data_IF_456711206005
#
_entry.id   IF_456711206005
#
_cell.length_a   1.000
_cell.length_b   1.000
_cell.length_c   1.000
_cell.angle_alpha   90.00
_cell.angle_beta   90.00
_cell.angle_gamma   90.00
#
_symmetry.space_group_name_H-M   'P 1'
#
loop_
_entity.id
_entity.type
_entity.pdbx_description
1 polymer ?
#
# COMPACT_ATOMS: atom_id res chain seq x y z
N UNK A 1 -18.55 7.28 -5.01
CA UNK A 1 -17.56 6.13 -4.40
C UNK A 1 -18.12 6.64 -2.90
N UNK A 2 -17.54 5.03 -2.11
CA UNK A 2 -18.04 5.18 -0.62
C UNK A 2 -18.38 6.48 0.26
N UNK A 3 -17.09 7.61 -0.42
CA UNK A 3 -17.14 8.51 0.35
C UNK A 3 -16.68 9.57 -0.62
N UNK A 4 -16.47 10.97 -0.86
CA UNK A 4 -16.58 11.98 -1.54
C UNK A 4 -15.04 12.67 -1.35
N UNK A 5 -14.22 12.05 -1.74
CA UNK A 5 -12.80 12.04 -1.47
C UNK A 5 -11.91 13.15 -3.19
N UNK A 6 -12.78 13.63 -3.63
CA UNK A 6 -12.45 14.55 -4.48
C UNK A 6 -11.42 15.38 -4.17
N UNK A 7 -11.57 16.20 -3.36
CA UNK A 7 -10.40 17.40 -2.54
C UNK A 7 -9.19 16.89 -2.68
N UNK A 8 -9.71 15.68 -1.48
CA UNK A 8 -8.35 14.82 -1.23
C UNK A 8 -7.51 14.26 -2.39
N UNK A 9 -8.19 13.48 -3.29
CA UNK A 9 -7.24 13.34 -4.78
C UNK A 9 -6.85 14.41 -5.39
N UNK A 10 -7.15 15.46 -5.59
CA UNK A 10 -6.69 16.99 -5.90
C UNK A 10 -5.24 16.79 -4.88
N UNK A 11 -5.59 17.04 -3.55
CA UNK A 11 -4.54 17.35 -2.80
C UNK A 11 -3.53 16.26 -3.26
N UNK A 12 -2.96 15.03 -3.39
CA UNK A 12 -2.58 13.85 -3.88
C UNK A 12 -2.05 14.12 -5.16
N UNK A 13 -2.42 15.03 -6.20
CA UNK A 13 -1.85 15.05 -7.47
C UNK A 13 -0.52 15.00 -7.37
N UNK A 14 0.58 14.61 -7.68
CA UNK A 14 1.93 14.86 -8.20
C UNK A 14 2.45 16.59 -7.68
N UNK A 15 1.78 17.69 -8.93
CA UNK A 15 1.91 18.79 -8.38
C UNK A 15 2.32 19.54 -7.17
N UNK A 16 0.54 18.77 -6.51
CA UNK A 16 -0.07 19.49 -5.07
C UNK A 16 0.82 19.03 -3.99
N UNK A 17 1.41 17.48 -4.27
CA UNK A 17 1.69 17.01 -3.03
C UNK A 17 4.05 17.51 -3.29
N UNK A 18 4.16 17.80 -4.41
CA UNK A 18 5.02 18.47 -4.77
C UNK A 18 5.49 19.78 -4.60
N UNK A 19 4.51 20.67 -4.79
CA UNK A 19 4.20 21.92 -4.06
C UNK A 19 4.89 21.83 -2.34
N UNK A 20 3.86 20.90 -1.65
CA UNK A 20 3.80 21.52 -0.43
C UNK A 20 4.81 20.41 0.89
N UNK A 21 4.79 19.36 -0.08
CA UNK A 21 6.05 18.53 0.38
C UNK A 21 7.29 18.09 -0.28
N UNK A 22 7.81 18.87 -1.35
CA UNK A 22 8.60 18.63 -2.19
C UNK A 22 9.99 18.72 -1.25
N UNK A 23 10.22 19.38 -0.44
CA UNK A 23 11.40 19.85 0.62
C UNK A 23 11.47 19.41 1.44
N UNK A 24 10.39 18.40 2.22
CA UNK A 24 10.37 17.65 3.56
C UNK A 24 11.26 16.02 3.44
N UNK A 25 11.68 15.99 4.77
CA UNK A 25 12.36 14.84 4.24
C UNK A 25 11.15 13.59 4.81
N UNK A 26 11.04 12.64 4.00
CA UNK A 26 10.59 11.46 3.63
C UNK A 26 11.20 9.81 4.23
N UNK A 27 11.20 9.16 5.24
CA UNK A 27 11.11 8.35 5.34
C UNK A 27 11.02 7.02 4.54
N UNK A 28 11.83 6.20 3.66
CA UNK A 28 11.55 5.35 2.94
C UNK A 28 12.13 3.72 3.47
N UNK A 29 10.50 2.83 3.05
CA UNK A 29 10.89 1.73 3.89
C UNK A 29 11.11 0.31 2.39
N UNK A 30 11.79 -0.26 2.51
CA UNK A 30 11.38 -1.57 2.13
C UNK A 30 10.37 -2.54 2.34
N UNK A 31 9.71 -2.73 1.25
CA UNK A 31 8.22 -3.79 1.20
C UNK A 31 8.12 -5.35 1.87
N UNK A 32 9.39 -5.79 2.56
CA UNK A 32 9.77 -7.19 2.71
C UNK A 32 9.45 -6.99 4.20
N UNK A 33 8.89 -8.73 4.57
CA UNK A 33 8.35 -8.84 5.54
C UNK A 33 9.06 -8.58 7.23
N UNK A 34 10.82 -8.14 6.88
CA UNK A 34 11.89 -7.77 8.03
C UNK A 34 12.16 -6.57 6.94
N UNK A 35 11.99 -5.37 7.29
CA UNK A 35 12.76 -4.18 6.34
C UNK A 35 13.47 -3.61 7.40
N UNK A 36 14.90 -3.95 6.60
CA UNK A 36 16.52 -3.89 7.63
C UNK A 36 16.80 -2.81 6.99
N UNK A 37 16.38 -1.80 6.05
CA UNK A 37 16.98 -0.57 5.67
C UNK A 37 16.19 0.68 5.58
N UNK A 38 16.01 1.71 6.60
CA UNK A 38 15.04 2.59 6.24
C UNK A 38 16.41 3.94 5.62
N UNK A 39 15.72 4.59 4.63
CA UNK A 39 16.23 6.21 4.11
C UNK A 39 15.87 6.95 4.04
N UNK A 40 15.93 7.82 4.86
CA UNK A 40 15.66 9.36 4.41
C UNK A 40 16.05 10.44 3.21
N UNK A 41 15.10 10.42 2.81
CA UNK A 41 15.79 11.24 1.20
C UNK A 41 14.49 12.91 1.41
N UNK A 42 14.81 13.80 0.23
CA UNK A 42 13.77 14.23 0.33
C UNK A 42 12.71 13.89 -0.36
N UNK A 43 11.46 14.56 -0.06
CA UNK A 43 10.15 14.07 -0.93
C UNK A 43 10.71 14.49 -2.60
N UNK A 44 10.87 15.33 -3.39
CA UNK A 44 10.93 15.70 -4.62
C UNK A 44 12.18 14.41 -5.11
N UNK A 45 13.15 14.08 -4.20
CA UNK A 45 13.98 13.42 -4.57
C UNK A 45 13.78 11.92 -5.28
N UNK A 46 12.57 11.81 -3.62
CA UNK A 46 11.69 10.04 -3.80
C UNK A 46 11.03 10.34 -5.16
N UNK A 47 10.39 10.85 -5.36
CA UNK A 47 9.00 11.36 -6.38
C UNK A 47 9.67 11.70 -7.84
N UNK A 48 11.01 11.97 -7.96
CA UNK A 48 11.49 12.46 -9.54
C UNK A 48 12.96 11.16 -9.62
N UNK A 49 13.76 10.53 -8.88
CA UNK A 49 14.71 9.71 -8.68
C UNK A 49 14.26 8.06 -8.58
N UNK A 50 13.58 7.88 -7.82
CA UNK A 50 13.89 6.79 -6.37
C UNK A 50 12.11 6.19 -6.87
N UNK A 51 10.86 6.97 -7.33
CA UNK A 51 9.82 6.19 -8.15
C UNK A 51 9.66 6.04 -9.45
N UNK A 52 10.05 4.95 -9.01
CA UNK A 52 10.79 4.18 -10.71
C UNK A 52 9.90 2.95 -10.48
N UNK A 53 9.40 1.92 -11.64
CA UNK A 53 8.73 0.52 -11.87
C UNK A 53 9.85 -0.65 -10.92
N UNK A 54 9.53 -1.30 -10.25
CA UNK A 54 9.94 -2.50 -9.86
C UNK A 54 11.01 -3.69 -11.00
N UNK A 55 11.83 -3.64 -10.79
CA UNK A 55 12.66 -4.92 -11.75
C UNK A 55 12.04 -6.09 -12.16
N UNK A 56 11.85 -6.37 -13.32
CA UNK A 56 11.21 -7.77 -13.10
C UNK A 56 12.05 -9.02 -12.92
N UNK A 57 12.92 -8.84 -12.55
CA UNK A 57 13.59 -10.09 -12.11
C UNK A 57 14.58 -10.03 -10.85
N UNK A 58 13.90 -8.36 -10.16
CA UNK A 58 14.51 -8.48 -8.76
C UNK A 58 13.53 -9.24 -7.66
N UNK A 59 14.28 -10.08 -6.70
CA UNK A 59 14.15 -11.02 -5.95
C UNK A 59 13.65 -9.70 -4.36
N UNK A 60 14.35 -8.49 -3.98
CA UNK A 60 14.18 -7.88 -3.14
C UNK A 60 13.52 -6.56 -3.66
N UNK A 61 12.59 -6.17 -2.17
CA UNK A 61 12.08 -5.27 -3.06
C UNK A 61 12.36 -3.66 -2.67
N UNK A 62 12.05 -2.78 -3.61
CA UNK A 62 12.64 -1.61 -4.14
C UNK A 62 11.99 -0.63 -2.80
N UNK A 63 12.71 0.74 -2.42
CA UNK A 63 12.18 1.42 -1.54
C UNK A 63 10.98 1.78 -1.93
N UNK A 64 10.06 2.06 -0.97
CA UNK A 64 8.55 2.45 -0.94
C UNK A 64 8.44 3.47 -0.02
N UNK A 65 7.22 4.53 -0.28
CA UNK A 65 7.29 5.35 0.85
C UNK A 65 5.71 4.98 1.50
N UNK A 66 5.60 4.68 2.80
CA UNK A 66 5.03 4.44 4.03
C UNK A 66 5.09 5.61 4.48
N UNK A 67 4.19 6.54 5.12
CA UNK A 67 3.83 7.33 6.08
C UNK A 67 4.10 6.35 7.58
N UNK A 68 4.87 6.64 8.33
CA UNK A 68 4.04 5.99 9.51
C UNK A 68 3.51 6.53 10.40
N UNK A 69 2.64 5.87 11.24
CA UNK A 69 1.26 5.58 12.01
C UNK A 69 1.38 6.84 12.33
N UNK A 70 2.68 8.00 12.78
CA UNK A 70 2.69 8.86 13.74
C UNK A 70 3.43 9.75 13.57
N UNK A 71 3.74 10.34 12.15
CA UNK A 71 3.79 11.55 12.11
C UNK A 71 3.01 12.35 11.31
N UNK A 72 3.34 13.69 12.31
CA UNK A 72 2.40 14.56 12.14
C UNK A 72 2.59 15.62 10.65
N UNK A 73 3.38 15.56 10.09
CA UNK A 73 3.78 16.00 8.86
C UNK A 73 2.76 16.05 8.05
N UNK A 74 1.96 14.66 7.84
CA UNK A 74 0.60 14.72 7.17
C UNK A 74 -0.83 14.86 7.66
N UNK A 75 -0.98 15.61 8.55
CA UNK A 75 -1.90 16.00 9.28
C UNK A 75 -3.01 17.05 8.36
N UNK A 76 -2.56 18.20 7.93
CA UNK A 76 -3.21 19.01 7.03
C UNK A 76 -3.60 18.47 5.73
N UNK A 77 -3.11 17.09 5.15
CA UNK A 77 -3.37 15.79 3.96
C UNK A 77 -4.68 15.63 5.04
N UNK A 78 -4.39 14.80 5.97
CA UNK A 78 -5.87 13.89 6.30
C UNK A 78 -7.24 14.44 6.75
N UNK A 79 -6.46 15.61 7.22
CA UNK A 79 -7.61 16.49 7.41
C UNK A 79 -8.97 16.33 6.07
N UNK A 80 -8.24 16.51 5.27
CA UNK A 80 -9.01 16.63 4.05
C UNK A 80 -9.93 15.22 3.71
N UNK A 81 -9.13 14.10 4.60
CA UNK A 81 -9.79 12.56 3.60
C UNK A 81 -11.02 12.41 4.82
N UNK A 82 -11.74 11.74 3.70
CA UNK A 82 -12.48 11.08 4.36
C UNK A 82 -12.67 9.08 4.31
N UNK A 83 -12.56 8.91 5.43
CA UNK A 83 -12.44 7.53 5.74
C UNK A 83 -13.61 6.84 5.54
N UNK A 84 -14.02 5.47 4.67
CA UNK A 84 -15.45 4.64 4.70
C UNK A 84 -16.37 4.72 5.73
N UNK A 85 -17.61 5.08 5.57
CA UNK A 85 -18.58 5.13 6.90
C UNK A 85 -18.88 3.86 8.00
N UNK A 86 -18.13 2.63 7.12
CA UNK A 86 -17.74 1.16 7.65
C UNK A 86 -17.07 1.11 8.80
N UNK A 87 -17.29 1.17 10.09
CA UNK A 87 -16.52 1.37 11.26
C UNK A 87 -17.19 0.02 12.08
N UNK A 88 -15.88 -0.69 12.76
CA UNK A 88 -16.08 -1.45 13.51
C UNK A 88 -16.19 -1.21 14.78
N UNK A 89 -17.65 -1.81 15.44
CA UNK A 89 -17.89 -0.87 17.01
C UNK A 89 -16.07 -1.43 17.86
N UNK A 90 -16.18 -0.32 18.85
CA UNK A 90 -15.15 -0.79 19.66
C UNK A 90 -13.62 -0.36 18.98
N UNK A 91 -13.43 -0.15 17.71
CA UNK A 91 -11.84 0.02 17.26
C UNK A 91 -11.86 1.54 16.60
N UNK A 92 -10.39 2.01 16.93
CA UNK A 92 -10.11 3.71 16.15
C UNK A 92 -9.53 3.32 14.70
N UNK A 93 -9.50 4.13 13.64
CA UNK A 93 -9.25 4.22 12.94
C UNK A 93 -7.35 4.87 12.59
N UNK A 94 -6.55 4.18 12.64
CA UNK A 94 -5.02 4.76 12.24
C UNK A 94 -4.72 5.08 10.42
N UNK A 95 -4.17 6.21 9.91
CA UNK A 95 -3.98 5.77 8.88
C UNK A 95 -2.99 6.01 8.40
N UNK A 96 -2.47 5.33 7.18
CA UNK A 96 -0.86 5.17 6.66
C UNK A 96 -1.01 5.36 5.28
N UNK A 97 -0.75 6.49 4.73
CA UNK A 97 -0.81 7.00 3.27
C UNK A 97 0.78 6.24 2.75
N UNK A 98 0.60 6.53 1.42
CA UNK A 98 1.56 6.00 0.73
C UNK A 98 2.07 5.87 -0.47
N UNK A 99 3.04 6.24 -1.60
CA UNK A 99 3.13 6.73 -2.67
C UNK A 99 4.07 4.94 -3.15
N UNK A 100 4.05 4.70 -4.41
CA UNK A 100 4.41 3.36 -4.79
C UNK A 100 4.74 3.41 -6.49
N UNK A 101 5.96 2.96 -6.57
CA UNK A 101 5.93 2.55 -8.51
C UNK A 101 5.38 1.48 -8.82
N UNK A 102 5.39 1.41 -9.61
CA UNK A 102 4.79 0.09 -10.70
C UNK A 102 5.54 -1.42 -10.41
N UNK A 103 4.71 -2.18 -10.01
CA UNK A 103 5.71 -3.47 -9.91
C UNK A 103 5.78 -4.01 -8.25
N UNK A 104 6.20 -2.80 -7.38
CA UNK A 104 6.32 -2.40 -6.22
C UNK A 104 4.92 -3.24 -4.79
N UNK A 105 5.64 -4.08 -3.70
CA UNK A 105 4.07 -4.29 -3.01
C UNK A 105 4.53 -4.79 -2.08
N UNK A 106 3.74 -5.22 -1.16
CA UNK A 106 4.17 -5.58 0.07
C UNK A 106 3.60 -7.27 -0.15
N UNK A 107 4.60 -8.48 0.34
CA UNK A 107 4.33 -9.96 0.72
C UNK A 107 3.51 -9.97 1.20
N UNK A 108 2.88 -11.39 1.86
CA UNK A 108 1.60 -12.03 2.55
C UNK A 108 2.14 -11.74 3.69
N UNK A 109 1.44 -11.26 4.22
CA UNK A 109 1.55 -10.66 6.18
C UNK A 109 -0.02 -10.41 6.45
N UNK A 110 0.04 -10.86 7.51
CA UNK A 110 -1.23 -10.29 8.44
C UNK A 110 -1.30 -9.42 9.70
N UNK A 111 -2.38 -8.78 10.12
CA UNK A 111 -2.54 -7.90 11.11
C UNK A 111 -3.75 -7.61 11.14
N UNK A 112 -4.21 -6.56 12.39
CA UNK A 112 -5.81 -5.83 12.19
C UNK A 112 -6.54 -5.81 11.51
N UNK A 113 -7.85 -5.63 11.52
CA UNK A 113 -8.50 -5.38 10.57
C UNK A 113 -8.44 -3.98 9.83
N UNK A 114 -9.03 -4.01 8.54
CA UNK A 114 -9.04 -2.54 8.23
C UNK A 114 -9.52 -2.31 6.52
N UNK A 115 -9.40 -0.90 5.91
CA UNK A 115 -9.63 -0.86 4.70
C UNK A 115 -8.59 -0.16 3.88
N UNK A 116 -8.15 -0.55 2.51
CA UNK A 116 -7.67 0.23 1.70
C UNK A 116 -8.44 0.66 0.33
N UNK A 117 -7.85 2.27 0.27
CA UNK A 117 -8.43 3.18 -0.74
C UNK A 117 -7.10 3.52 -1.09
N UNK A 118 -7.34 3.34 -3.02
CA UNK A 118 -7.02 4.07 -3.71
C UNK A 118 -7.05 5.40 -4.34
N UNK A 119 -6.08 6.27 -4.11
CA UNK A 119 -6.38 7.46 -4.84
C UNK A 119 -5.81 7.80 -6.33
N UNK A 120 -4.79 6.93 -6.79
CA UNK A 120 -4.39 7.04 -7.93
C UNK A 120 -3.72 6.16 -8.22
N UNK A 121 -3.60 5.48 -9.61
CA UNK A 121 -3.07 4.41 -9.82
C UNK A 121 -4.02 2.98 -9.75
N UNK A 122 -3.71 1.91 -9.52
CA UNK A 122 -4.20 0.20 -9.64
C UNK A 122 -3.74 0.17 -8.38
N UNK A 123 -4.00 -1.36 -7.75
CA UNK A 123 -3.61 -2.23 -6.39
C UNK A 123 -4.02 -3.51 -6.41
N UNK A 124 -3.38 -4.33 -7.11
CA UNK A 124 -3.48 -6.12 -7.04
C UNK A 124 -3.80 -6.45 -5.32
N UNK A 125 -4.72 -7.15 -4.97
CA UNK A 125 -4.86 -7.34 -3.65
C UNK A 125 -5.24 -9.41 -3.80
N UNK A 126 -4.22 -9.62 -2.84
CA UNK A 126 -4.38 -11.57 -2.86
C UNK A 126 -4.70 -11.78 -1.38
N UNK A 127 -5.85 -12.42 -1.12
CA UNK A 127 -5.95 -12.79 0.21
C UNK A 127 -6.50 -14.11 0.38
N UNK A 128 -5.98 -14.79 1.61
CA UNK A 128 -6.01 -16.03 2.36
C UNK A 128 -6.71 -16.33 3.48
N UNK A 129 -7.89 -16.63 4.09
CA UNK A 129 -8.10 -16.81 5.21
C UNK A 129 -7.11 -16.95 6.08
N UNK A 130 -7.38 -16.97 7.53
CA UNK A 130 -6.07 -16.77 8.29
C UNK A 130 -5.62 -18.39 8.54
N UNK A 131 -6.28 -19.65 8.37
CA UNK A 131 -6.31 -21.03 8.62
C UNK A 131 -5.76 -21.77 7.61
N UNK A 132 -5.20 -20.73 6.21
CA UNK A 132 -4.69 -21.12 4.96
C UNK A 132 -3.43 -20.49 4.62
N UNK A 133 -2.43 -21.02 5.66
CA UNK A 133 -0.85 -20.19 4.94
C UNK A 133 -1.02 -20.41 3.63
N UNK A 134 -0.01 -19.17 3.13
CA UNK A 134 -0.10 -18.96 1.52
C UNK A 134 1.17 -20.00 1.48
N UNK A 135 1.92 -19.92 0.46
CA UNK A 135 3.36 -20.58 -0.04
C UNK A 135 4.07 -19.16 -0.26
N UNK A 136 5.12 -18.66 0.18
CA UNK A 136 5.44 -17.73 -0.62
C UNK A 136 6.87 -17.55 0.66
N UNK A 137 7.92 -16.92 0.08
CA UNK A 137 9.12 -16.51 0.72
C UNK A 137 9.03 -14.66 1.26
N UNK A 138 9.66 -14.69 2.57
CA UNK A 138 9.13 -13.68 3.09
C UNK A 138 9.78 -12.75 2.74
N UNK A 139 10.92 -12.47 2.22
CA UNK A 139 11.80 -11.75 1.73
C UNK A 139 12.11 -11.42 -0.01
N UNK A 140 10.84 -11.82 -0.81
CA UNK A 140 11.08 -11.96 -2.15
C UNK A 140 9.76 -10.96 -2.29
N UNK A 141 9.92 -10.48 -3.84
CA UNK A 141 8.61 -9.50 -3.66
C UNK A 141 7.63 -10.11 -4.05
N UNK A 142 6.20 -9.43 -3.95
CA UNK A 142 4.68 -9.74 -4.61
C UNK A 142 5.04 -10.34 -6.00
N UNK A 143 5.98 -9.25 -6.68
CA UNK A 143 6.21 -9.50 -8.31
C UNK A 143 6.49 -10.51 -8.78
N UNK A 144 7.79 -10.80 -8.08
CA UNK A 144 8.52 -12.50 -7.66
C UNK A 144 7.59 -13.34 -7.84
N UNK A 145 6.98 -13.47 -6.68
CA UNK A 145 6.00 -14.31 -6.36
C UNK A 145 4.78 -14.84 -7.34
N UNK A 146 4.18 -13.47 -7.81
CA UNK A 146 3.25 -13.41 -9.12
C UNK A 146 3.61 -14.20 -10.27
N UNK A 147 5.30 -13.98 -10.16
CA UNK A 147 5.71 -14.21 -11.48
C UNK A 147 5.88 -16.15 -11.62
N UNK A 148 6.45 -16.27 -10.10
CA UNK A 148 7.30 -17.32 -10.34
C UNK A 148 6.97 -18.72 -9.61
N UNK A 149 5.36 -18.24 -9.12
CA UNK A 149 4.66 -19.11 -7.83
C UNK A 149 3.41 -18.86 -8.60
N UNK A 150 2.57 -17.84 -8.68
CA UNK A 150 1.22 -17.78 -8.19
C UNK A 150 0.72 -18.46 -10.02
N UNK A 151 1.12 -18.29 -11.07
CA UNK A 151 1.06 -18.93 -12.39
C UNK A 151 1.14 -20.69 -12.00
N UNK A 152 1.84 -21.25 -11.64
CA UNK A 152 1.45 -22.71 -11.28
C UNK A 152 1.27 -23.17 -9.59
N UNK A 153 0.12 -22.54 -8.86
CA UNK A 153 -0.14 -22.66 -7.96
C UNK A 153 -1.62 -23.79 -8.58
N UNK A 154 -2.22 -24.68 -7.95
CA UNK A 154 -3.43 -25.39 -7.92
C UNK A 154 -4.79 -24.39 -7.57
N UNK A 155 -5.45 -24.58 -8.73
CA UNK A 155 -7.01 -23.62 -8.17
C UNK A 155 -7.05 -23.65 -7.23
N UNK A 156 -6.93 -24.38 -6.40
CA UNK A 156 -7.55 -24.78 -4.72
C UNK A 156 -6.83 -24.06 -4.04
N UNK A 157 -5.59 -23.46 -4.40
CA UNK A 157 -4.63 -23.32 -3.76
C UNK A 157 -4.55 -21.60 -4.08
N UNK A 158 -5.36 -21.11 -5.17
CA UNK A 158 -5.39 -19.92 -5.81
C UNK A 158 -6.05 -18.78 -4.21
N UNK A 159 -5.69 -17.71 -4.31
CA UNK A 159 -5.75 -16.73 -3.13
C UNK A 159 -6.99 -16.23 -4.17
N UNK A 160 -8.17 -15.43 -2.84
CA UNK A 160 -9.21 -14.70 -3.56
C UNK A 160 -8.43 -13.44 -3.90
N UNK A 161 -9.12 -13.15 -4.77
CA UNK A 161 -8.60 -11.70 -5.20
C UNK A 161 -8.75 -10.90 -5.80
N UNK A 162 -8.48 -9.79 -6.17
CA UNK A 162 -9.03 -8.12 -6.67
C UNK A 162 -8.23 -7.02 -6.85
N UNK A 163 -8.85 -6.42 -7.70
CA UNK A 163 -8.33 -4.99 -8.05
C UNK A 163 -8.60 -4.08 -7.94
N UNK A 164 -8.31 -3.11 -6.85
CA UNK A 164 -9.18 -1.70 -6.83
C UNK A 164 -8.27 -0.26 -7.81
N UNK A 165 -9.49 0.22 -7.76
CA UNK A 165 -9.27 1.76 -8.34
C UNK A 165 -9.59 2.74 -8.17
N UNK A 166 -9.63 4.06 -8.23
CA UNK A 166 -9.64 5.27 -7.73
C UNK A 166 -10.61 5.05 -7.54
N UNK A 167 -11.33 5.73 -5.93
CA UNK A 167 -12.25 5.57 -5.52
C UNK A 167 -13.39 4.60 -4.87
N UNK A 168 -12.75 2.91 -5.21
CA UNK A 168 -12.85 1.79 -5.06
C UNK A 168 -12.58 1.82 -3.56
N UNK A 169 -13.12 0.79 -2.42
CA UNK A 169 -12.09 0.55 -1.05
C UNK A 169 -12.70 -0.98 -0.93
N UNK A 170 -11.22 -1.73 -0.60
CA UNK A 170 -11.03 -3.02 -0.02
C UNK A 170 -11.41 -2.73 1.42
N UNK A 171 -11.98 -4.06 1.98
CA UNK A 171 -12.01 -4.23 3.38
C UNK A 171 -11.20 -5.66 3.83
N UNK A 172 -9.81 -5.58 4.52
CA UNK A 172 -8.78 -6.56 4.76
C UNK A 172 -9.64 -7.11 6.33
N UNK A 173 -9.99 -8.33 6.73
CA UNK A 173 -10.72 -8.73 7.89
C UNK A 173 -9.25 -9.06 8.29
N UNK A 174 -9.57 -9.20 10.02
CA UNK A 174 -8.31 -9.19 10.97
C UNK A 174 -7.82 -10.85 11.01
N UNK A 175 -6.38 -10.46 10.90
CA UNK A 175 -5.70 -11.82 10.87
C UNK A 175 -5.64 -13.14 9.31
N UNK A 176 -6.39 -11.87 8.62
CA UNK A 176 -6.44 -12.78 6.87
C UNK A 176 -4.92 -12.17 6.54
N UNK A 177 -3.96 -13.50 5.62
CA UNK A 177 -3.27 -13.05 4.91
C UNK A 177 -3.38 -12.48 3.92
N UNK A 178 -2.51 -11.55 3.56
CA UNK A 178 -2.78 -10.25 2.40
C UNK A 178 -1.53 -10.38 1.88
N UNK A 179 -1.41 -10.03 0.37
CA UNK A 179 -0.60 -9.49 -0.31
C UNK A 179 -0.94 -8.53 -1.29
N UNK A 180 0.27 -7.19 -1.59
CA UNK A 180 -0.78 -5.86 -2.38
C UNK A 180 0.60 -6.28 -3.57
N UNK A 181 -0.01 -5.64 -5.04
CA UNK A 181 1.18 -5.38 -6.38
C UNK A 181 0.32 -3.95 -7.03
N UNK A 182 0.95 -3.02 -6.76
CA UNK A 182 0.73 -2.02 -7.10
C UNK A 182 0.95 -2.14 -9.21
N UNK A 183 -0.31 -1.94 -9.55
CA UNK A 183 -0.29 -2.22 -10.85
C UNK A 183 0.03 -0.85 -11.95
N UNK A 184 0.63 0.24 -11.24
CA UNK A 184 0.41 1.61 -12.06
C UNK A 184 2.01 2.10 -10.50
N UNK A 185 1.49 3.27 -11.02
CA UNK A 185 2.56 4.22 -9.69
C UNK A 185 1.03 4.78 -9.06
N UNK A 186 0.92 4.18 -7.86
CA UNK A 186 -0.21 4.60 -6.82
C UNK A 186 -0.13 5.13 -5.79
N UNK A 187 -0.68 6.42 -5.18
CA UNK A 187 -1.23 7.06 -4.18
C UNK A 187 -2.05 6.01 -3.80
N UNK A 188 -2.11 5.97 -2.26
CA UNK A 188 -3.12 5.40 -1.46
C UNK A 188 -3.32 5.65 -0.20
N UNK A 189 -4.36 5.27 0.49
CA UNK A 189 -4.25 5.10 2.12
C UNK A 189 -5.11 3.73 2.72
N UNK A 190 -4.37 3.57 3.48
CA UNK A 190 -5.20 2.56 4.41
C UNK A 190 -5.53 3.09 5.53
N UNK A 191 -6.78 2.27 6.30
CA UNK A 191 -7.29 2.87 7.88
C UNK A 191 -7.09 1.17 8.22
N UNK A 192 -6.25 1.22 9.35
CA UNK A 192 -6.01 0.23 10.01
C UNK A 192 -7.03 0.61 12.10
N UNK A 193 -7.55 -0.49 11.89
CA UNK A 193 -8.61 -0.69 12.85
C UNK A 193 -8.03 -1.19 14.11
N UNK A 194 -7.63 -0.74 14.91
CA UNK A 194 -7.56 -1.27 16.41
C UNK A 194 -8.13 -0.81 17.51
#
# INVERSE_FOLDING_TARGET
>A
GFSDNTKFQILCSKSSLLQEYGERMVRLSTANTYSYRKVDVRFEEFVDLLLRPQHPVSLFARHYFFGDKNFTEWHSLFDNYKAPRYMLPHTTGAYSFGIAGPGTGVPFHWHGPGYSEVIYGRKRWFLYPPDKAPHFHPNYTTLSWVKDTYPYLPEEEKPIECTIRPGEVLYFPDRWWHATLNLDTSVFISTFLG
#
